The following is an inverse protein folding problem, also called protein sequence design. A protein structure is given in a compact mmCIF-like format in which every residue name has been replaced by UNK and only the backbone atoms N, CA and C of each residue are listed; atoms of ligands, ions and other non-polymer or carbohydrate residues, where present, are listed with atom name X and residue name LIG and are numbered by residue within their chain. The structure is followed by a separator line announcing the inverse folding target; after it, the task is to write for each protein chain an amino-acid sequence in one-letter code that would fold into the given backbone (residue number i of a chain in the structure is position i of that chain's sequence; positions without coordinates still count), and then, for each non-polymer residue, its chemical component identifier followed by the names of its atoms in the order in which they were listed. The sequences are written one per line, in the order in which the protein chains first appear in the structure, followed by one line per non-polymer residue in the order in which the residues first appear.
data_IF_611629777618
#
_entry.id   IF_611629777618
#
_cell.length_a   1.000
_cell.length_b   1.000
_cell.length_c   1.000
_cell.angle_alpha   90.00
_cell.angle_beta   90.00
_cell.angle_gamma   90.00
#
_symmetry.space_group_name_H-M   'P 1'
#
loop_
_entity.id
_entity.type
_entity.pdbx_description
1 polymer ?
#
# COMPACT_ATOMS: atom_id res chain seq x y z
N UNK A 1 11.06 4.94 -5.42
CA UNK A 1 10.71 3.46 -6.41
C UNK A 1 9.63 3.16 -5.98
N UNK A 2 8.72 2.52 -6.82
CA UNK A 2 7.76 1.79 -5.86
C UNK A 2 7.76 0.50 -5.48
N UNK A 3 8.21 0.28 -4.62
CA UNK A 3 8.48 -1.19 -3.54
C UNK A 3 7.49 -1.94 -2.98
N UNK A 4 7.43 -3.48 -3.08
CA UNK A 4 6.35 -4.04 -2.12
C UNK A 4 6.56 -3.55 -0.93
N UNK A 5 7.45 -3.64 -0.49
CA UNK A 5 7.52 -2.86 1.58
C UNK A 5 6.59 -1.49 1.59
N UNK A 6 6.80 -0.41 0.59
CA UNK A 6 6.03 0.29 0.47
C UNK A 6 4.50 0.45 -0.03
N UNK A 7 4.48 -0.82 -0.79
CA UNK A 7 3.01 -1.01 -0.81
C UNK A 7 2.00 -1.22 0.05
N UNK A 8 2.43 -2.54 1.40
CA UNK A 8 2.12 -2.88 2.34
C UNK A 8 2.02 -1.80 3.21
N UNK A 9 2.93 -0.84 3.22
CA UNK A 9 2.55 0.45 4.13
C UNK A 9 2.04 1.22 3.73
N UNK A 10 1.61 1.36 2.59
CA UNK A 10 0.22 2.18 2.28
C UNK A 10 -1.01 1.41 2.46
N UNK A 11 -0.86 0.60 1.96
CA UNK A 11 -2.55 -0.32 2.62
C UNK A 11 -2.75 -0.40 4.23
N UNK A 12 -2.04 -0.35 4.57
CA UNK A 12 -1.52 -0.73 6.78
C UNK A 12 -2.32 1.02 6.37
N UNK A 13 -2.03 2.06 6.12
CA UNK A 13 -2.43 3.47 6.03
C UNK A 13 -3.55 3.56 6.08
N UNK A 14 -4.43 2.95 4.58
CA UNK A 14 -5.66 2.94 4.19
C UNK A 14 -6.79 2.14 5.51
N UNK A 15 -6.46 0.88 6.11
CA UNK A 15 -6.82 0.22 7.53
C UNK A 15 -6.15 0.89 8.23
N UNK A 16 -5.90 2.01 8.96
CA UNK A 16 -5.43 2.43 9.92
C UNK A 16 -4.63 2.08 10.73
N UNK A 17 -4.23 0.76 10.27
CA UNK A 17 -2.88 -0.07 11.49
C UNK A 17 -2.10 0.84 11.38
N UNK A 18 -1.20 1.32 11.03
CA UNK A 18 -0.31 2.43 11.18
C UNK A 18 -0.54 3.65 10.85
N UNK A 19 -0.04 4.96 11.22
CA UNK A 19 -0.28 6.37 10.81
C UNK A 19 0.61 6.69 9.82
N UNK A 20 0.08 7.30 8.78
CA UNK A 20 -0.18 7.90 7.51
C UNK A 20 1.37 8.54 7.34
N UNK A 21 2.87 8.77 8.35
CA UNK A 21 3.71 9.51 8.55
C UNK A 21 4.62 7.83 8.85
N UNK A 22 4.00 6.96 8.91
CA UNK A 22 5.16 5.92 9.45
C UNK A 22 5.40 5.15 7.90
N UNK A 23 6.98 5.16 7.43
CA UNK A 23 7.72 4.62 6.31
C UNK A 23 8.77 3.35 6.41
N UNK A 24 8.07 2.77 7.87
CA UNK A 24 9.09 1.34 8.25
C UNK A 24 10.29 1.92 7.63
N UNK A 25 11.19 2.88 7.81
CA UNK A 25 12.27 2.82 7.52
C UNK A 25 13.46 2.10 8.82
N UNK A 26 14.21 1.41 8.53
CA UNK A 26 14.56 0.99 9.28
C UNK A 26 14.08 -0.78 9.92
N UNK A 27 12.83 -0.68 9.33
CA UNK A 27 12.16 -1.99 9.73
C UNK A 27 12.73 -2.99 9.32
N UNK A 28 13.07 -4.39 10.19
CA UNK A 28 13.40 -5.39 10.03
C UNK A 28 12.24 -6.45 9.01
N UNK A 29 12.91 -7.25 8.38
CA UNK A 29 12.31 -8.22 7.46
C UNK A 29 11.13 -8.47 8.12
N UNK A 30 11.09 -9.37 9.73
CA UNK A 30 10.16 -9.86 10.56
C UNK A 30 8.99 -8.90 10.55
N UNK A 31 9.33 -7.47 11.32
CA UNK A 31 8.19 -6.32 11.12
C UNK A 31 7.51 -5.96 10.00
N UNK A 32 7.91 -5.75 8.82
CA UNK A 32 7.35 -5.94 7.47
C UNK A 32 6.50 -6.95 7.52
N UNK A 33 6.99 -8.56 7.46
CA UNK A 33 6.41 -9.65 7.62
C UNK A 33 4.85 -9.54 8.82
N UNK A 34 5.20 -8.90 9.54
CA UNK A 34 3.48 -8.57 11.03
C UNK A 34 2.69 -7.63 10.40
N UNK A 35 3.34 -6.49 9.71
CA UNK A 35 2.34 -5.84 8.78
C UNK A 35 1.84 -6.40 8.00
N UNK A 36 2.46 -7.21 7.05
CA UNK A 36 1.72 -7.47 5.92
C UNK A 36 0.90 -8.86 6.48
N UNK A 37 0.77 -9.77 7.13
CA UNK A 37 0.06 -10.64 7.89
C UNK A 37 -1.38 -9.82 8.11
N UNK A 38 -1.10 -8.29 8.99
CA UNK A 38 -2.28 -7.85 9.77
C UNK A 38 -3.12 -7.32 8.42
N UNK A 39 -2.22 -6.41 7.24
CA UNK A 39 -2.59 -5.80 6.37
C UNK A 39 -3.66 -6.98 5.22
N UNK A 40 -3.10 -8.10 5.11
CA UNK A 40 -4.12 -9.11 4.81
C UNK A 40 -4.83 -9.42 5.14
N UNK A 41 -4.77 -9.59 6.78
CA UNK A 41 -6.08 -10.15 6.99
C UNK A 41 -7.65 -8.93 7.00
N UNK A 42 -7.12 -7.77 6.96
CA UNK A 42 -8.31 -6.96 6.65
C UNK A 42 -8.41 -7.21 5.56
N UNK A 43 -7.65 -7.04 4.24
CA UNK A 43 -8.24 -7.46 3.00
C UNK A 43 -9.18 -8.61 2.49
N UNK A 44 -8.82 -9.63 3.64
CA UNK A 44 -9.24 -10.76 3.21
C UNK A 44 -10.55 -10.72 3.67
N UNK A 45 -11.28 -9.84 4.64
CA UNK A 45 -12.41 -8.92 4.87
C UNK A 45 -13.09 -8.29 3.93
N UNK A 46 -12.59 -7.98 2.56
CA UNK A 46 -13.21 -7.60 1.33
C UNK A 46 -12.61 -8.33 0.56
N UNK A 47 -12.65 -9.58 0.83
CA UNK A 47 -12.00 -10.33 -0.28
C UNK A 47 -10.83 -10.15 -1.27
N UNK A 48 -10.07 -9.52 -0.84
CA UNK A 48 -8.56 -9.26 -1.32
C UNK A 48 -9.30 -7.91 -2.28
N UNK A 49 -9.98 -7.12 -2.47
CA UNK A 49 -11.05 -6.62 -3.91
C UNK A 49 -10.81 -5.28 -2.97
N UNK A 50 -9.93 -4.17 -4.23
CA UNK A 50 -10.15 -2.37 -3.35
C UNK A 50 -11.70 -1.93 -4.10
N UNK A 51 -12.43 -3.20 -4.75
CA UNK A 51 -13.66 -2.62 -5.64
C UNK A 51 -14.93 -2.85 -4.18
N UNK A 52 -14.80 -3.96 -3.11
CA UNK A 52 -15.61 -4.65 -2.03
C UNK A 52 -15.33 -3.30 -0.90
N UNK A 53 -14.29 -2.51 -1.15
CA UNK A 53 -13.84 -1.12 -0.24
C UNK A 53 -14.85 -0.34 -0.15
N UNK A 54 -15.46 -0.13 1.41
CA UNK A 54 -16.75 1.25 1.54
C UNK A 54 -16.08 2.21 1.34
N UNK A 55 -16.73 3.46 0.54
CA UNK A 55 -16.37 4.03 0.26
C UNK A 55 -15.17 5.61 0.96
N UNK A 56 -15.56 5.13 2.19
CA UNK A 56 -14.39 5.68 2.73
C UNK A 56 -13.22 5.48 2.75
N UNK A 57 -12.91 3.88 2.79
CA UNK A 57 -11.46 3.29 2.48
C UNK A 57 -11.29 3.64 1.51
N UNK A 58 -12.07 2.98 0.52
CA UNK A 58 -11.32 3.58 -1.15
C UNK A 58 -10.98 5.19 -1.37
N UNK A 59 -11.38 5.82 -1.08
CA UNK A 59 -11.53 7.40 -0.86
C UNK A 59 -9.96 7.40 -0.50
N UNK A 60 -9.91 6.98 0.71
CA UNK A 60 -8.77 7.20 1.61
C UNK A 60 -7.41 6.45 0.79
N UNK A 61 -7.16 4.97 0.21
CA UNK A 61 -6.50 3.91 -0.94
C UNK A 61 -6.77 5.08 -1.81
N UNK A 62 -7.45 5.43 -2.49
CA UNK A 62 -6.80 6.73 -4.04
C UNK A 62 -5.98 7.42 -3.15
N UNK A 63 -6.27 8.54 -2.85
CA UNK A 63 -5.85 9.41 -2.14
C UNK A 63 -4.28 9.08 -1.96
N UNK A 64 -4.22 8.03 -0.88
CA UNK A 64 -2.89 7.67 -0.57
C UNK A 64 -1.95 7.46 -1.64
N UNK A 65 -2.18 6.52 -2.70
CA UNK A 65 -1.91 5.30 -3.26
C UNK A 65 -1.58 6.95 -5.06
N UNK A 66 -2.21 7.95 -5.31
CA UNK A 66 -2.15 8.70 -6.02
C UNK A 66 -0.94 9.83 -5.15
N UNK A 67 -0.89 10.04 -4.21
CA UNK A 67 0.18 10.62 -3.58
C UNK A 67 1.60 9.78 -3.85
N UNK A 68 1.62 8.80 -3.26
CA UNK A 68 2.58 8.01 -3.23
C UNK A 68 3.49 8.14 -5.01
N UNK A 69 2.35 7.96 -5.99
CA UNK A 69 2.19 7.10 -7.18
C UNK A 69 3.14 9.23 -7.77
N UNK A 70 2.65 9.87 -7.46
CA UNK A 70 3.12 11.65 -7.64
C UNK A 70 4.84 11.57 -6.90
N UNK A 71 5.02 11.45 -5.27
CA UNK A 71 6.22 11.24 -5.16
C UNK A 71 7.02 10.35 -6.06
N UNK A 72 6.96 9.46 -6.20
CA UNK A 72 7.92 8.30 -6.93
C UNK A 72 8.01 8.81 -8.38
N UNK A 73 7.37 9.52 -9.25
CA UNK A 73 7.45 10.39 -10.47
C UNK A 73 8.67 11.22 -9.95
N UNK A 74 8.03 12.44 -9.08
CA UNK A 74 9.59 12.95 -8.06
C UNK A 74 10.81 12.57 -8.30
N UNK A 75 10.53 11.40 -7.97
CA UNK A 75 12.03 10.62 -7.49
C UNK A 75 12.43 10.28 -8.67
N UNK A 76 12.35 10.65 -9.96
CA UNK A 76 12.61 9.79 -11.17
C UNK A 76 12.00 8.31 -11.50
N UNK A 77 11.11 8.16 -10.96
CA UNK A 77 10.79 6.53 -10.64
C UNK A 77 9.51 6.73 -12.39
N UNK A 78 9.87 6.36 -13.17
CA UNK A 78 9.44 5.92 -14.38
C UNK A 78 8.40 4.62 -14.55
N UNK A 79 7.21 5.05 -14.22
CA UNK A 79 6.24 3.83 -13.85
C UNK A 79 6.37 2.25 -14.52
N UNK A 80 7.36 1.67 -14.92
CA UNK A 80 7.12 0.55 -16.46
C UNK A 80 6.96 -0.78 -15.52
N UNK A 81 6.87 -1.24 -14.26
CA UNK A 81 6.62 -1.84 -13.51
C UNK A 81 5.44 -2.06 -12.27
N UNK A 82 3.50 -1.33 -13.14
CA UNK A 82 2.55 -1.81 -12.42
C UNK A 82 1.71 -2.37 -13.66
N UNK A 83 1.75 -3.15 -14.10
CA UNK A 83 0.72 -4.43 -14.35
C UNK A 83 1.83 -5.04 -15.30
N UNK A 84 2.41 -5.79 -14.76
CA UNK A 84 2.75 -7.72 -15.36
C UNK A 84 1.69 -8.19 -14.52
N UNK A 85 0.45 -8.06 -15.41
CA UNK A 85 -0.43 -9.58 -15.08
C UNK A 85 -0.12 -10.48 -16.42
N UNK A 86 0.86 -11.78 -15.76
CA UNK A 86 1.12 -11.94 -16.84
C UNK A 86 0.43 -13.00 -17.40
N UNK A 87 0.37 -12.58 -18.53
CA UNK A 87 -0.22 -13.21 -20.16
C UNK A 87 0.13 -14.45 -20.22
#
# INVERSE_FOLDING_TARGET
GMTNIGKIIRDAWVFELIPETQTCEGWNFAGVDALLQKVNAEWDKYGCLVSHLPKDLFDRHQRIHNEALEHAKASGWSGEVETDDEK
#
